data_IF_426210891981
#
_entry.id   IF_426210891981
#
_cell.length_a   1.000
_cell.length_b   1.000
_cell.length_c   1.000
_cell.angle_alpha   90.00
_cell.angle_beta   90.00
_cell.angle_gamma   90.00
#
_symmetry.space_group_name_H-M   'P 1'
#
loop_
_entity.id
_entity.type
_entity.pdbx_description
1 polymer ?
#
# COMPACT_ATOMS: atom_id res chain seq x y z
N UNK A 1 -23.46 -18.46 8.82
CA UNK A 1 -23.08 -19.01 10.28
C UNK A 1 -23.67 -19.53 11.08
N UNK A 2 -23.88 -20.13 12.12
CA UNK A 2 -24.91 -20.47 13.08
C UNK A 2 -24.32 -20.07 14.55
N UNK A 3 -25.64 -19.69 14.78
CA UNK A 3 -25.57 -18.96 16.74
C UNK A 3 -25.73 -19.93 17.35
N UNK A 4 -25.40 -20.53 18.52
CA UNK A 4 -24.83 -21.10 19.85
C UNK A 4 -26.54 -21.23 20.64
N UNK A 5 -26.49 -19.71 20.81
CA UNK A 5 -27.64 -18.79 21.25
C UNK A 5 -28.28 -17.52 20.27
N UNK A 6 -29.58 -17.43 20.09
CA UNK A 6 -29.96 -16.09 19.37
C UNK A 6 -29.57 -15.11 19.87
N UNK A 7 -29.34 -13.86 19.51
CA UNK A 7 -28.98 -12.77 19.66
C UNK A 7 -29.89 -12.21 19.89
N UNK A 8 -30.68 -11.48 21.21
CA UNK A 8 -31.25 -10.82 21.72
C UNK A 8 -31.19 -8.91 21.01
N UNK A 9 -29.95 -8.79 20.62
CA UNK A 9 -29.73 -7.55 19.87
C UNK A 9 -28.47 -7.64 18.72
N UNK A 10 -28.52 -6.40 18.30
CA UNK A 10 -27.56 -5.93 17.32
C UNK A 10 -25.71 -6.38 18.14
N UNK A 11 -24.50 -7.00 17.61
CA UNK A 11 -23.36 -7.20 18.17
C UNK A 11 -22.57 -6.50 17.81
N UNK A 12 -21.45 -6.14 18.47
CA UNK A 12 -20.00 -5.79 18.04
C UNK A 12 -19.17 -7.32 17.77
N UNK A 13 -17.92 -6.86 17.47
CA UNK A 13 -16.89 -7.85 17.46
C UNK A 13 -16.36 -8.43 18.79
N UNK A 14 -16.04 -7.40 20.00
CA UNK A 14 -16.03 -7.45 21.29
C UNK A 14 -17.39 -8.50 21.79
N UNK A 15 -18.43 -8.68 21.30
CA UNK A 15 -19.83 -9.20 21.94
C UNK A 15 -19.66 -11.67 21.14
N UNK A 16 -18.82 -11.48 20.93
CA UNK A 16 -18.88 -12.42 20.06
C UNK A 16 -17.68 -13.36 19.90
N UNK A 17 -17.95 -14.64 20.15
CA UNK A 17 -16.37 -15.51 19.92
C UNK A 17 -16.80 -16.66 18.92
N UNK A 18 -15.92 -17.43 17.97
CA UNK A 18 -15.86 -18.31 17.37
C UNK A 18 -15.70 -19.40 17.70
N UNK A 19 -16.86 -20.62 17.92
CA UNK A 19 -16.33 -21.49 18.55
C UNK A 19 -15.73 -22.68 18.08
N UNK A 20 -14.48 -23.28 18.33
CA UNK A 20 -13.58 -24.12 18.03
C UNK A 20 -14.13 -25.06 17.28
N UNK A 21 -14.00 -25.83 16.13
CA UNK A 21 -15.09 -27.00 15.47
C UNK A 21 -13.52 -28.11 15.07
N UNK A 22 -14.19 -29.43 14.95
CA UNK A 22 -13.05 -30.27 13.78
C UNK A 22 -12.32 -29.55 12.81
N UNK A 23 -11.34 -29.64 12.81
CA UNK A 23 -10.24 -29.21 11.80
C UNK A 23 -9.48 -30.22 11.02
N UNK A 24 -9.11 -30.64 9.46
CA UNK A 24 -8.43 -31.24 9.52
C UNK A 24 -6.98 -30.79 8.57
N UNK A 25 -7.09 -29.08 9.14
CA UNK A 25 -6.24 -28.00 8.99
C UNK A 25 -4.94 -28.75 9.54
N UNK A 26 -3.84 -28.61 9.38
CA UNK A 26 -2.39 -29.01 10.09
C UNK A 26 -1.09 -27.93 10.18
N UNK A 27 -1.55 -27.32 9.17
CA UNK A 27 -0.98 -25.83 9.75
C UNK A 27 -1.50 -25.21 9.30
N UNK A 28 -1.73 -23.72 10.03
CA UNK A 28 -2.28 -22.05 9.74
C UNK A 28 -1.67 -21.84 8.25
N UNK A 29 -0.63 -22.43 7.66
CA UNK A 29 0.00 -21.66 6.59
C UNK A 29 -0.54 -22.36 5.21
N UNK A 30 -1.38 -23.16 5.10
CA UNK A 30 -1.86 -24.07 4.73
C UNK A 30 -3.35 -23.66 4.12
N UNK A 31 -3.69 -22.19 5.01
CA UNK A 31 -4.92 -21.74 4.48
C UNK A 31 -4.87 -20.86 3.26
N UNK A 32 -5.34 -20.52 2.69
CA UNK A 32 -5.92 -19.80 1.85
C UNK A 32 -6.50 -18.36 2.02
N UNK A 33 -6.09 -17.42 2.23
CA UNK A 33 -6.94 -16.28 2.69
C UNK A 33 -6.92 -15.15 1.58
N UNK A 34 -6.34 -15.45 0.65
CA UNK A 34 -7.01 -14.52 -0.77
C UNK A 34 -8.54 -14.37 -1.27
N UNK A 35 -8.95 -13.03 -0.92
CA UNK A 35 -9.99 -12.71 -1.61
C UNK A 35 -10.29 -12.93 -2.69
N UNK A 36 -11.43 -13.77 -3.40
CA UNK A 36 -11.90 -13.83 -4.71
C UNK A 36 -12.68 -12.57 -5.43
N UNK A 37 -12.15 -11.12 -5.20
CA UNK A 37 -13.15 -10.37 -5.50
C UNK A 37 -12.99 -9.32 -6.52
N UNK A 38 -11.49 -9.43 -7.42
CA UNK A 38 -10.95 -9.37 -8.10
C UNK A 38 -9.94 -7.76 -8.16
N UNK A 39 -9.84 -7.32 -6.56
CA UNK A 39 -8.87 -6.83 -6.29
C UNK A 39 -7.40 -7.02 -6.62
N UNK A 40 -7.18 -8.40 -7.04
CA UNK A 40 -6.32 -9.44 -6.82
C UNK A 40 -5.22 -9.30 -5.37
N UNK A 41 -5.95 -9.08 -4.23
CA UNK A 41 -5.03 -9.03 -2.93
C UNK A 41 -4.41 -10.67 -2.32
N UNK A 42 -3.66 -10.76 -2.08
CA UNK A 42 -2.50 -11.77 -1.31
C UNK A 42 -3.24 -11.57 -0.06
N UNK A 43 -3.93 -10.93 0.55
CA UNK A 43 -4.31 -11.05 1.93
C UNK A 43 -5.61 -10.22 2.14
N UNK A 44 -6.81 -10.03 2.83
CA UNK A 44 -8.09 -9.56 2.83
C UNK A 44 -7.99 -8.32 3.54
N UNK A 45 -6.97 -7.51 3.60
CA UNK A 45 -6.81 -6.33 3.89
C UNK A 45 -6.58 -5.19 3.42
N UNK A 46 -7.37 -3.99 3.59
CA UNK A 46 -7.21 -3.16 2.97
C UNK A 46 -7.06 -1.80 3.55
N UNK A 47 -6.22 -0.65 4.02
CA UNK A 47 -6.10 0.53 4.24
C UNK A 47 -7.28 1.67 3.35
N UNK A 48 -8.00 2.34 4.84
CA UNK A 48 -8.70 2.54 4.39
C UNK A 48 -7.96 4.29 3.64
N UNK A 49 -9.94 5.01 3.26
CA UNK A 49 -9.31 6.08 2.15
C UNK A 49 -9.37 7.58 3.03
N UNK A 50 -8.61 7.43 3.72
CA UNK A 50 -8.78 8.49 4.79
C UNK A 50 -7.42 9.85 4.47
N UNK A 51 -7.34 10.89 4.46
CA UNK A 51 -6.09 11.76 4.16
C UNK A 51 -5.18 11.60 5.27
N UNK A 52 -5.27 11.23 6.75
CA UNK A 52 -4.45 10.74 7.34
C UNK A 52 -3.93 9.19 7.86
N UNK A 53 -4.36 8.98 6.55
CA UNK A 53 -3.98 6.70 6.37
C UNK A 53 -3.26 7.02 4.91
N UNK A 54 -4.06 6.87 4.34
CA UNK A 54 -3.61 6.52 2.78
C UNK A 54 -2.86 7.74 1.92
N UNK A 55 -1.60 7.90 2.11
CA UNK A 55 -1.10 8.53 1.15
C UNK A 55 0.45 7.05 0.61
N UNK A 56 1.44 7.71 -0.15
CA UNK A 56 1.98 6.67 -1.26
C UNK A 56 2.50 5.64 -0.48
N UNK A 57 3.23 6.43 0.85
CA UNK A 57 3.95 5.13 1.41
C UNK A 57 3.30 4.12 2.08
N UNK A 58 1.71 4.57 2.37
CA UNK A 58 0.96 3.08 3.08
C UNK A 58 0.48 2.76 1.82
N UNK A 59 0.01 3.06 0.71
CA UNK A 59 -0.18 2.25 -0.81
C UNK A 59 1.00 1.32 -0.86
N UNK A 60 1.84 1.54 -1.25
CA UNK A 60 3.47 0.59 -1.28
C UNK A 60 3.59 -0.26 -0.12
N UNK A 61 3.21 0.50 1.05
CA UNK A 61 3.51 -0.68 2.31
C UNK A 61 2.72 -1.93 2.54
N UNK A 62 1.36 -1.11 2.17
CA UNK A 62 0.21 -2.36 1.98
C UNK A 62 0.39 -3.68 0.97
N UNK A 63 0.56 -2.96 -0.58
CA UNK A 63 0.45 -3.60 -1.28
C UNK A 63 2.19 -4.48 -1.44
N UNK A 64 2.97 -3.87 -1.18
CA UNK A 64 4.58 -4.89 -0.60
C UNK A 64 3.96 -6.21 0.08
N UNK A 65 2.78 -6.06 1.32
CA UNK A 65 2.34 -7.21 2.32
C UNK A 65 0.86 -7.85 1.68
N UNK A 66 0.63 -7.83 0.43
CA UNK A 66 -0.81 -8.66 0.12
C UNK A 66 -2.03 -7.98 0.13
N UNK A 67 -1.79 -6.43 0.76
CA UNK A 67 -2.95 -5.70 0.82
C UNK A 67 -3.18 -5.14 -0.14
N UNK A 68 -3.74 -4.29 -0.17
CA UNK A 68 -4.42 -2.91 -1.32
C UNK A 68 -4.28 -1.60 -0.28
N UNK A 69 -3.95 -0.37 -0.33
CA UNK A 69 -4.27 1.06 -0.48
C UNK A 69 -4.86 1.86 -1.40
N UNK A 70 -6.08 2.49 -0.66
CA UNK A 70 -7.46 3.40 -1.59
C UNK A 70 -6.80 4.93 -0.72
N UNK A 71 -6.65 5.96 -1.90
CA UNK A 71 -6.57 7.14 -1.91
C UNK A 71 -7.43 7.74 -1.21
N UNK A 72 -7.43 9.10 -0.55
CA UNK A 72 -8.89 9.96 -0.25
C UNK A 72 -9.10 10.45 -1.29
N UNK A 73 -10.76 10.55 -1.38
CA UNK A 73 -11.55 11.26 -2.21
C UNK A 73 -11.45 12.72 -2.68
N UNK A 74 -10.76 13.09 -1.60
CA UNK A 74 -10.62 14.58 -1.60
C UNK A 74 -8.99 14.98 -2.22
N UNK A 75 -8.61 14.01 -2.59
CA UNK A 75 -7.33 14.44 -3.50
C UNK A 75 -7.73 14.90 -4.92
N UNK A 76 -6.99 16.13 -5.28
CA UNK A 76 -6.97 15.85 -6.93
C UNK A 76 -6.45 15.18 -7.69
N UNK A 77 -7.05 15.17 -9.17
CA UNK A 77 -6.77 14.04 -10.13
C UNK A 77 -5.06 13.89 -10.21
N UNK A 78 -4.24 15.66 -10.51
CA UNK A 78 -2.75 15.12 -10.58
C UNK A 78 -2.26 14.75 -9.42
N UNK A 79 -2.75 15.28 -8.23
CA UNK A 79 -2.12 14.43 -7.39
C UNK A 79 -2.09 13.10 -6.92
N UNK A 80 -3.38 12.57 -7.54
CA UNK A 80 -3.34 11.01 -7.70
C UNK A 80 -2.92 10.42 -8.57
N UNK A 81 -2.90 10.59 -9.51
CA UNK A 81 -2.03 9.94 -10.58
C UNK A 81 -0.74 10.52 -10.51
N UNK A 82 -0.41 11.78 -10.06
CA UNK A 82 1.25 11.39 -9.56
C UNK A 82 1.39 10.30 -8.61
N UNK A 83 0.84 10.14 -7.63
CA UNK A 83 0.74 8.80 -6.59
C UNK A 83 0.56 8.03 -6.88
N UNK A 84 -0.09 7.38 -8.05
CA UNK A 84 -0.36 6.21 -8.68
C UNK A 84 1.03 6.07 -9.52
N UNK A 85 1.39 6.73 -10.49
CA UNK A 85 2.57 6.58 -11.20
C UNK A 85 3.71 6.43 -10.11
N UNK A 86 4.08 6.99 -9.24
CA UNK A 86 5.45 6.91 -8.73
C UNK A 86 5.06 5.50 -7.38
N UNK A 87 4.04 5.06 -6.75
CA UNK A 87 3.86 3.49 -6.48
C UNK A 87 3.89 2.80 -7.92
N UNK A 88 3.51 2.75 -8.71
CA UNK A 88 3.32 1.55 -9.90
C UNK A 88 4.95 1.61 -10.15
N UNK A 89 5.93 2.81 -10.34
CA UNK A 89 7.42 2.71 -10.84
C UNK A 89 8.10 2.50 -9.12
N UNK A 90 8.03 2.08 -8.55
CA UNK A 90 8.25 1.58 -7.27
C UNK A 90 8.27 0.08 -6.97
N UNK A 91 9.69 -0.70 -6.50
CA UNK A 91 9.96 -2.08 -6.76
C UNK A 91 8.87 -3.23 -6.18
N UNK A 92 8.41 -3.81 -6.12
CA UNK A 92 7.39 -4.64 -5.65
C UNK A 92 7.85 -5.24 -4.33
N UNK A 93 9.51 -5.88 -3.90
CA UNK A 93 10.07 -6.21 -2.87
C UNK A 93 10.25 -4.95 -2.59
N UNK A 94 11.09 -4.50 -3.09
CA UNK A 94 12.30 -3.29 -1.97
C UNK A 94 11.84 -2.42 -1.72
N UNK A 95 12.21 -1.98 -0.38
CA UNK A 95 11.59 -0.88 0.17
C UNK A 95 12.25 0.80 -0.82
N UNK A 96 11.07 1.43 -0.84
CA UNK A 96 11.62 2.58 -1.43
C UNK A 96 12.58 3.75 -0.63
N UNK A 97 14.09 3.75 -1.35
CA UNK A 97 14.97 4.38 -0.24
C UNK A 97 14.35 6.14 0.12
N UNK A 98 14.40 6.67 0.68
CA UNK A 98 15.05 8.12 1.40
C UNK A 98 16.18 8.58 0.10
N UNK A 99 15.73 9.58 -0.22
CA UNK A 99 17.29 10.09 -1.05
C UNK A 99 17.39 11.69 -1.18
N UNK A 100 18.74 12.35 -1.03
CA UNK A 100 18.78 13.69 -1.23
C UNK A 100 20.01 14.28 -2.07
N UNK A 101 20.12 14.89 -3.00
CA UNK A 101 21.24 15.13 -3.48
C UNK A 101 22.41 15.86 -2.94
N UNK A 102 23.65 15.26 -3.36
CA UNK A 102 25.02 15.78 -2.86
C UNK A 102 24.93 17.57 -2.47
N UNK A 103 24.31 18.19 -2.57
CA UNK A 103 23.89 19.20 -2.29
C UNK A 103 23.05 20.04 -0.83
N UNK A 104 21.82 18.72 -0.91
CA UNK A 104 21.09 19.31 0.44
C UNK A 104 22.05 19.11 1.66
N UNK A 105 21.15 20.05 2.10
CA UNK A 105 22.10 19.80 3.61
C UNK A 105 21.80 19.13 4.19
N UNK A 106 22.71 18.91 5.52
CA UNK A 106 22.86 17.31 6.23
C UNK A 106 20.99 17.26 7.06
N UNK A 107 20.58 18.62 7.72
CA UNK A 107 19.55 19.28 8.39
C UNK A 107 18.27 18.35 7.30
N UNK A 108 18.65 18.23 6.03
CA UNK A 108 17.37 17.17 5.16
C UNK A 108 17.40 15.87 5.45
N UNK A 109 18.14 15.21 5.48
CA UNK A 109 18.84 13.86 5.85
C UNK A 109 18.44 14.03 7.24
N UNK A 110 18.55 14.60 7.94
CA UNK A 110 18.29 14.38 9.31
C UNK A 110 16.37 14.43 9.52
N UNK A 111 15.78 15.08 8.68
CA UNK A 111 14.28 14.90 9.02
C UNK A 111 13.40 14.17 8.29
N UNK A 112 14.38 13.59 6.82
CA UNK A 112 13.99 11.78 6.78
C UNK A 112 14.19 11.30 7.51
N UNK A 113 15.47 11.05 8.27
CA UNK A 113 15.29 9.78 9.43
C UNK A 113 14.16 10.24 10.47
N UNK A 114 13.59 11.21 10.58
CA UNK A 114 12.60 11.54 11.60
C UNK A 114 11.50 11.06 11.40
N UNK A 115 11.47 11.27 10.26
CA UNK A 115 9.59 11.18 9.21
C UNK A 115 9.86 9.94 8.84
N UNK A 116 10.85 9.25 8.08
CA UNK A 116 10.86 7.96 7.04
C UNK A 116 11.39 6.97 8.29
N UNK A 117 12.10 6.88 9.08
CA UNK A 117 12.36 5.54 10.21
C UNK A 117 13.28 5.04 9.36
N UNK A 118 14.18 5.33 8.25
CA UNK A 118 15.11 4.11 8.01
C UNK A 118 16.52 4.53 8.42
N UNK A 119 17.00 3.65 8.79
CA UNK A 119 18.67 3.85 9.28
C UNK A 119 19.16 4.65 8.63
N UNK A 120 19.28 4.62 6.63
CA UNK A 120 20.00 5.66 6.74
C UNK A 120 19.30 5.77 4.97
N UNK A 121 20.01 7.50 4.54
CA UNK A 121 19.53 8.32 3.13
C UNK A 121 20.32 7.71 2.42
N UNK A 122 20.45 7.52 1.37
CA UNK A 122 21.06 7.61 -0.13
C UNK A 122 21.13 8.53 -0.29
N UNK A 123 22.44 9.68 -0.84
CA UNK A 123 22.91 10.38 -1.65
C UNK A 123 22.92 10.02 -3.10
N UNK A 124 22.12 10.67 -4.14
CA UNK A 124 22.26 10.58 -5.34
C UNK A 124 22.06 11.69 -6.19
N UNK A 125 22.71 11.34 -7.44
CA UNK A 125 23.44 12.33 -8.15
C UNK A 125 22.05 12.96 -9.38
N UNK A 126 22.00 13.29 -10.28
CA UNK A 126 20.26 14.08 -11.12
C UNK A 126 19.85 12.75 -11.57
N UNK A 127 20.88 11.88 -12.40
CA UNK A 127 20.88 10.59 -12.89
C UNK A 127 19.64 9.53 -12.21
N UNK A 128 19.97 9.86 -11.11
CA UNK A 128 20.04 8.62 -9.85
C UNK A 128 20.82 7.86 -9.87
N UNK A 129 22.05 7.80 -10.00
CA UNK A 129 23.01 7.02 -9.40
C UNK A 129 23.52 7.03 -7.91
N UNK A 130 23.67 5.80 -7.07
CA UNK A 130 23.91 5.85 -5.64
C UNK A 130 25.95 6.48 -5.69
N UNK A 131 25.53 8.00 -5.33
CA UNK A 131 27.35 8.23 -4.65
C UNK A 131 27.81 7.76 -3.50
N UNK A 132 26.57 7.61 -2.42
CA UNK A 132 26.84 6.86 -0.82
C UNK A 132 25.66 6.99 -0.07
N UNK A 133 25.72 6.79 1.33
CA UNK A 133 25.06 7.09 2.01
C UNK A 133 25.45 7.96 3.23
N UNK A 134 24.16 8.08 4.13
CA UNK A 134 24.30 8.98 5.25
C UNK A 134 23.57 8.26 6.26
N UNK A 135 24.38 7.70 7.57
CA UNK A 135 23.56 7.14 8.88
C UNK A 135 23.55 8.49 9.83
N UNK A 136 23.02 8.33 10.86
CA UNK A 136 22.80 9.22 11.48
C UNK A 136 24.06 9.54 12.34
N UNK A 137 25.16 8.44 13.01
CA UNK A 137 26.06 8.73 12.77
C UNK A 137 26.74 9.81 12.71
N UNK A 138 26.98 9.60 11.03
CA UNK A 138 27.60 10.26 10.11
C UNK A 138 26.99 11.76 10.45
N UNK A 139 25.99 11.92 10.49
CA UNK A 139 25.69 13.55 11.07
C UNK A 139 25.82 14.16 11.83
N UNK A 140 26.08 13.26 13.04
CA UNK A 140 26.83 13.75 14.55
C UNK A 140 28.08 14.90 14.60
N UNK A 141 28.10 15.84 15.32
CA UNK A 141 29.03 16.78 15.64
C UNK A 141 29.12 17.41 14.07
N UNK A 142 28.68 17.30 13.01
CA UNK A 142 28.74 18.10 11.80
C UNK A 142 28.10 19.13 11.56
N UNK A 143 27.74 20.55 10.91
CA UNK A 143 27.27 21.72 11.04
C UNK A 143 26.02 21.09 9.96
N UNK A 144 24.77 21.44 10.28
CA UNK A 144 23.55 20.92 10.34
C UNK A 144 23.57 21.45 8.46
N UNK A 145 24.07 22.72 8.13
CA UNK A 145 24.19 22.83 6.46
C UNK A 145 25.11 22.57 5.89
N UNK A 146 25.63 21.71 6.17
CA UNK A 146 26.97 21.11 5.52
C UNK A 146 26.12 20.55 4.41
N UNK A 147 26.69 20.34 3.01
CA UNK A 147 26.52 19.88 2.22
C UNK A 147 26.32 18.14 2.35
N UNK A 148 25.56 17.38 1.71
CA UNK A 148 25.48 15.91 2.51
C UNK A 148 26.27 15.13 1.32
N UNK A 149 26.73 15.81 0.22
CA UNK A 149 27.83 15.49 -0.82
C UNK A 149 29.46 15.18 0.11
N UNK A 150 29.72 16.03 1.11
CA UNK A 150 30.92 16.13 2.07
C UNK A 150 31.02 15.45 3.30
N UNK A 151 29.74 14.85 3.57
CA UNK A 151 29.47 14.13 4.86
C UNK A 151 29.38 12.22 4.81
N UNK A 152 28.42 12.51 3.11
CA UNK A 152 28.15 10.61 2.75
C UNK A 152 29.73 9.83 3.32
N UNK A 153 29.60 8.88 3.63
CA UNK A 153 30.05 7.62 3.18
C UNK A 153 29.84 6.48 2.32
N UNK A 154 30.59 5.69 1.99
CA UNK A 154 30.17 4.66 1.08
C UNK A 154 29.56 3.41 1.63
N UNK A 155 28.36 3.25 1.18
CA UNK A 155 27.57 1.70 1.78
C UNK A 155 28.34 0.66 2.33
N UNK A 156 28.30 0.28 3.74
CA UNK A 156 29.05 -0.77 4.25
C UNK A 156 28.32 -2.31 3.52
N UNK A 157 27.24 -1.98 2.91
CA UNK A 157 26.58 -2.92 1.89
C UNK A 157 26.13 -2.65 1.14
N UNK A 158 26.04 -3.04 -0.02
CA UNK A 158 25.09 -2.83 -1.65
C UNK A 158 24.78 -4.00 -2.25
N UNK A 159 23.61 -4.52 -2.40
CA UNK A 159 23.03 -5.21 -2.90
C UNK A 159 22.85 -4.83 -4.12
N UNK A 160 22.33 -6.25 -5.19
CA UNK A 160 22.60 -5.73 -6.81
C UNK A 160 20.78 -6.34 -6.89
N UNK A 161 20.35 -5.18 -8.06
CA UNK A 161 18.94 -5.90 -8.28
C UNK A 161 18.57 -6.91 -9.02
N UNK A 162 19.66 -7.90 -9.64
CA UNK A 162 19.64 -8.52 -10.23
C UNK A 162 19.35 -9.98 -9.25
N UNK A 163 19.43 -9.95 -8.23
CA UNK A 163 19.27 -10.95 -6.44
C UNK A 163 17.90 -10.53 -6.76
N UNK A 164 16.93 -9.55 -7.03
CA UNK A 164 15.49 -9.26 -6.93
C UNK A 164 14.64 -9.34 -7.56
N UNK A 165 15.37 -10.53 -8.89
CA UNK A 165 14.17 -9.95 -9.94
C UNK A 165 13.15 -10.14 -9.47
N UNK A 166 11.99 -9.38 -10.73
CA UNK A 166 10.53 -9.37 -10.31
C UNK A 166 9.95 -10.13 -11.28
N UNK A 167 10.59 -10.97 -12.07
CA UNK A 167 9.95 -12.15 -13.37
C UNK A 167 9.16 -12.72 -12.95
N UNK A 168 8.78 -12.86 -11.24
CA UNK A 168 7.94 -13.47 -11.50
C UNK A 168 6.48 -13.08 -11.61
N UNK A 169 5.69 -13.68 -11.60
CA UNK A 169 3.71 -13.22 -12.44
C UNK A 169 3.13 -13.14 -11.04
N UNK A 170 3.68 -13.15 -9.78
CA UNK A 170 3.12 -12.52 -8.85
C UNK A 170 3.86 -11.23 -7.75
N UNK A 171 4.84 -10.72 -8.84
CA UNK A 171 5.60 -9.98 -7.95
C UNK A 171 6.84 -10.34 -6.92
N UNK A 172 6.86 -12.07 -6.27
CA UNK A 172 7.02 -12.39 -5.47
C UNK A 172 8.98 -12.64 -5.23
N UNK A 173 9.86 -12.37 -4.51
CA UNK A 173 11.06 -13.06 -4.35
C UNK A 173 11.17 -14.63 -3.87
N UNK A 174 12.11 -15.61 -4.64
CA UNK A 174 12.57 -16.80 -4.19
C UNK A 174 12.56 -16.82 -2.52
N UNK A 175 12.22 -17.09 -1.74
CA UNK A 175 12.76 -17.36 0.17
C UNK A 175 14.24 -17.45 0.09
N UNK A 176 14.93 -18.30 -0.87
CA UNK A 176 16.18 -18.67 -0.78
C UNK A 176 17.17 -17.15 -0.87
N UNK A 177 16.66 -16.09 -1.84
CA UNK A 177 16.81 -15.03 -2.17
C UNK A 177 17.02 -13.88 -0.78
N UNK A 178 15.65 -13.66 -0.50
CA UNK A 178 15.39 -12.90 0.73
C UNK A 178 16.15 -13.19 1.90
N UNK A 179 16.03 -14.56 2.08
CA UNK A 179 17.51 -15.40 3.34
C UNK A 179 18.26 -15.04 2.97
N UNK A 180 19.17 -15.10 1.88
CA UNK A 180 20.27 -14.85 1.40
C UNK A 180 20.69 -13.03 1.50
N UNK A 181 20.19 -12.27 1.37
CA UNK A 181 20.07 -10.88 1.44
C UNK A 181 19.75 -10.42 3.09
N UNK A 182 19.17 -10.88 3.79
CA UNK A 182 19.01 -10.78 5.61
C UNK A 182 20.41 -11.51 6.09
N UNK A 183 21.01 -12.35 5.33
CA UNK A 183 22.48 -13.41 6.43
C UNK A 183 22.90 -12.56 5.78
N UNK A 184 23.30 -11.64 4.64
CA UNK A 184 24.40 -10.83 3.84
C UNK A 184 24.17 -9.10 5.23
N UNK A 185 22.83 -9.00 5.13
CA UNK A 185 23.04 -7.93 6.36
C UNK A 185 22.85 -8.05 7.62
N UNK A 186 22.91 -9.26 8.05
CA UNK A 186 23.41 -10.04 9.60
C UNK A 186 24.83 -10.12 9.41
N UNK A 187 25.86 -10.21 8.47
CA UNK A 187 26.87 -10.61 8.52
C UNK A 187 27.53 -9.47 8.55
N UNK A 188 27.46 -8.12 7.71
CA UNK A 188 27.73 -7.04 7.62
C UNK A 188 27.26 -5.88 8.83
N UNK A 189 26.63 -6.32 9.44
CA UNK A 189 26.16 -6.06 10.76
C UNK A 189 25.19 -4.58 10.51
N UNK A 190 24.37 -4.37 9.26
CA UNK A 190 23.28 -3.24 9.10
C UNK A 190 22.23 -3.55 8.94
N UNK A 191 21.55 -2.79 9.29
CA UNK A 191 19.58 -2.85 9.42
C UNK A 191 19.12 -2.60 7.28
N UNK A 192 20.38 -1.37 6.64
CA UNK A 192 20.08 -0.78 5.82
C UNK A 192 20.69 -0.93 4.52
N UNK A 193 20.76 -1.71 3.58
CA UNK A 193 21.63 -1.39 2.26
C UNK A 193 20.48 -1.00 0.97
N UNK A 194 21.66 -0.32 0.60
CA UNK A 194 20.85 0.00 -0.98
C UNK A 194 21.12 -0.79 -1.82
N UNK A 195 20.27 -0.89 -2.33
CA UNK A 195 20.13 -2.21 -4.22
C UNK A 195 19.98 -1.12 -5.07
N UNK A 196 21.40 -1.39 -6.24
CA UNK A 196 21.70 -0.47 -7.63
C UNK A 196 21.26 -1.76 -8.89
N UNK A 197 21.31 -1.14 -9.89
CA UNK A 197 21.28 -1.64 -10.95
C UNK A 197 23.01 -1.62 -11.23
N UNK A 198 23.46 -2.46 -11.74
CA UNK A 198 24.75 -2.21 -12.40
C UNK A 198 24.90 -1.26 -13.73
N UNK A 199 25.17 -0.15 -14.16
CA UNK A 199 25.42 0.53 -15.36
C UNK A 199 26.79 -0.30 -15.89
N UNK A 200 26.40 -1.44 -17.00
CA UNK A 200 27.47 -1.13 -17.76
C UNK A 200 28.09 -0.30 -18.63
N UNK A 201 28.14 0.73 -18.36
CA UNK A 201 28.70 1.91 -18.96
C UNK A 201 30.24 2.18 -19.16
N UNK A 202 31.18 1.76 -20.38
CA UNK A 202 32.43 2.03 -20.13
C UNK A 202 32.65 3.42 -20.11
N UNK A 203 33.27 4.36 -19.41
CA UNK A 203 34.10 5.30 -19.40
C UNK A 203 34.55 5.56 -20.53
N UNK A 204 33.77 6.89 -21.58
CA UNK A 204 34.51 7.26 -22.58
C UNK A 204 35.93 7.60 -21.95
N UNK A 205 36.39 7.92 -20.73
CA UNK A 205 37.23 8.95 -20.62
C UNK A 205 38.57 8.41 -19.76
N UNK A 206 38.44 7.42 -19.15
CA UNK A 206 39.11 6.32 -18.21
C UNK A 206 39.33 6.56 -16.98
N UNK A 207 38.42 7.58 -16.46
CA UNK A 207 38.06 8.34 -15.06
C UNK A 207 37.72 6.96 -14.21
N UNK A 208 37.68 6.66 -13.33
CA UNK A 208 37.41 5.98 -12.22
C UNK A 208 35.82 6.40 -11.73
N UNK A 209 34.86 5.87 -11.75
CA UNK A 209 33.17 5.68 -12.28
C UNK A 209 33.04 6.48 -10.24
N UNK A 210 32.54 7.43 -10.10
CA UNK A 210 32.46 8.03 -9.17
C UNK A 210 31.26 6.99 -8.17
N UNK A 211 30.14 6.50 -8.91
CA UNK A 211 28.91 6.18 -8.42
C UNK A 211 29.12 4.46 -8.01
N UNK A 212 27.89 3.99 -7.46
CA UNK A 212 28.01 2.74 -7.31
C UNK A 212 27.02 1.69 -8.13
N UNK A 213 26.14 2.48 -9.08
CA UNK A 213 25.53 2.51 -9.97
C UNK A 213 23.76 3.08 -9.59
N UNK A 214 22.78 2.60 -10.78
CA UNK A 214 21.73 3.41 -10.43
C UNK A 214 21.01 2.78 -9.60
N UNK A 215 20.59 3.49 -8.58
CA UNK A 215 19.56 3.56 -7.33
C UNK A 215 18.40 3.09 -7.55
N UNK A 216 18.36 1.65 -7.06
CA UNK A 216 16.42 1.10 -7.60
C UNK A 216 15.68 0.25 -6.47
N UNK A 217 16.12 0.93 -5.12
CA UNK A 217 15.63 0.45 -4.18
C UNK A 217 16.29 0.30 -3.03
N UNK A 218 15.85 -0.27 -1.30
CA UNK A 218 16.79 -0.58 -1.16
C UNK A 218 16.03 -1.78 -0.02
N UNK A 219 16.85 -2.46 0.42
CA UNK A 219 16.37 -3.65 1.80
C UNK A 219 16.65 -3.40 2.87
N UNK A 220 16.22 -3.29 3.60
CA UNK A 220 15.86 -3.70 5.46
C UNK A 220 15.71 -4.65 5.94
N UNK A 221 16.48 -5.15 6.83
CA UNK A 221 16.52 -6.46 7.61
C UNK A 221 14.70 -6.98 7.89
N UNK A 222 13.98 -5.98 8.50
CA UNK A 222 12.70 -6.26 8.37
C UNK A 222 11.74 -6.71 6.21
N UNK A 223 12.45 -5.92 5.76
CA UNK A 223 12.11 -5.73 4.14
C UNK A 223 12.61 -7.20 4.02
N UNK A 224 13.70 -7.76 4.26
CA UNK A 224 13.83 -9.29 3.85
C UNK A 224 12.97 -10.35 4.37
N UNK A 225 12.77 -10.21 5.56
CA UNK A 225 11.57 -11.05 6.37
C UNK A 225 10.19 -10.83 5.88
N UNK A 226 9.70 -9.88 5.46
CA UNK A 226 8.48 -9.07 5.01
C UNK A 226 8.55 -10.49 3.50
N UNK A 227 9.47 -10.17 2.74
CA UNK A 227 9.77 -10.74 1.23
C UNK A 227 9.74 -12.29 1.36
N UNK A 228 10.51 -12.98 1.97
CA UNK A 228 10.26 -14.17 2.54
C UNK A 228 8.65 -14.68 2.63
N UNK A 229 7.98 -13.88 3.17
CA UNK A 229 6.59 -14.67 3.66
C UNK A 229 5.37 -13.77 2.90
N UNK A 230 5.59 -12.36 2.48
CA UNK A 230 3.92 -12.31 2.32
C UNK A 230 4.34 -11.73 0.34
N UNK A 231 3.56 -12.78 -0.67
CA UNK A 231 2.93 -11.98 -1.91
C UNK A 231 2.98 -10.44 -2.20
N UNK A 232 3.01 -9.91 -2.92
CA UNK A 232 2.88 -8.70 -3.17
C UNK A 232 1.74 -8.69 -4.00
N UNK A 233 0.71 -7.42 -3.42
CA UNK A 233 -0.53 -7.41 -4.84
C UNK A 233 0.09 -6.41 -5.89
N UNK A 234 -0.05 -7.40 -6.61
CA UNK A 234 0.54 -6.36 -8.31
C UNK A 234 -0.42 -6.86 -9.17
N UNK A 235 -0.22 -5.93 -10.50
CA UNK A 235 -0.97 -6.12 -12.22
C UNK A 235 -0.45 -6.87 -12.67
N UNK A 236 -0.66 -6.88 -13.70
CA UNK A 236 -0.59 -7.90 -14.72
C UNK A 236 1.17 -7.83 -15.29
N UNK A 237 1.51 -6.33 -15.06
CA UNK A 237 2.74 -5.59 -15.38
C UNK A 237 3.57 -6.20 -14.33
N UNK A 238 3.38 -6.78 -13.33
CA UNK A 238 4.31 -6.64 -11.56
C UNK A 238 4.60 -5.67 -11.33
N UNK A 239 4.13 -4.47 -11.44
CA UNK A 239 3.47 -3.20 -10.43
C UNK A 239 2.54 -3.62 -9.68
N UNK A 240 3.11 -2.62 -8.73
CA UNK A 240 2.26 -2.75 -7.14
C UNK A 240 0.75 -2.00 -7.55
N UNK A 241 -0.01 -2.71 -7.43
CA UNK A 241 -1.54 -1.65 -7.23
C UNK A 241 -1.91 -0.88 -6.22
N UNK A 242 -2.90 0.33 -6.99
CA UNK A 242 -3.45 1.21 -6.11
C UNK A 242 -4.90 1.37 -6.13
N UNK A 243 -5.49 1.76 -5.01
CA UNK A 243 -7.11 2.10 -5.08
C UNK A 243 -7.47 3.40 -5.38
N UNK A 244 -8.30 3.84 -5.43
CA UNK A 244 -8.85 5.46 -5.14
C UNK A 244 -10.11 5.64 -4.98
N UNK A 245 -10.75 6.34 -4.53
CA UNK A 245 -11.87 6.78 -3.86
C UNK A 245 -12.38 7.83 -4.66
N UNK A 246 -13.70 7.88 -5.13
CA UNK A 246 -14.85 8.73 -5.52
C UNK A 246 -15.73 9.37 -4.68
N UNK A 247 -16.22 10.74 -4.50
CA UNK A 247 -16.96 10.99 -3.76
C UNK A 247 -18.63 11.18 -5.02
N UNK A 248 -19.52 10.83 -4.10
CA UNK A 248 -20.86 11.18 -5.03
C UNK A 248 -21.47 12.20 -5.63
N UNK A 249 -20.53 13.29 -5.50
CA UNK A 249 -21.03 14.72 -5.21
C UNK A 249 -19.98 15.43 -7.06
N UNK A 250 -20.61 15.91 -7.75
CA UNK A 250 -19.27 16.59 -8.50
C UNK A 250 -19.23 15.62 -10.09
N UNK A 251 -18.45 15.96 -10.67
CA UNK A 251 -18.44 15.33 -12.04
C UNK A 251 -17.65 14.16 -11.71
N UNK A 252 -18.45 13.36 -11.00
CA UNK A 252 -18.26 11.13 -10.83
C UNK A 252 -17.61 10.87 -11.77
N UNK A 253 -18.30 11.26 -13.22
CA UNK A 253 -18.25 10.25 -14.56
C UNK A 253 -16.32 10.75 -14.86
N UNK A 254 -16.67 11.98 -14.84
CA UNK A 254 -14.81 12.89 -15.46
C UNK A 254 -13.55 11.87 -14.61
N UNK A 255 -14.01 11.87 -13.26
CA UNK A 255 -13.32 11.91 -12.10
C UNK A 255 -12.97 10.26 -12.02
N UNK A 256 -14.10 9.37 -12.57
CA UNK A 256 -14.33 7.45 -12.53
C UNK A 256 -12.66 7.74 -13.99
N UNK A 257 -13.23 8.46 -15.04
CA UNK A 257 -12.35 8.53 -16.63
C UNK A 257 -10.90 8.81 -15.95
N UNK A 258 -10.68 9.57 -15.70
CA UNK A 258 -9.51 10.09 -15.29
C UNK A 258 -8.55 9.39 -14.28
N UNK A 259 -9.25 8.79 -13.33
CA UNK A 259 -8.73 7.58 -12.03
C UNK A 259 -8.27 6.36 -13.31
N UNK A 260 -9.03 5.73 -13.78
CA UNK A 260 -8.58 4.66 -14.95
C UNK A 260 -7.29 5.19 -15.63
N UNK A 261 -7.66 6.20 -16.42
CA UNK A 261 -6.53 6.81 -17.18
C UNK A 261 -5.19 6.97 -16.41
N UNK A 262 -5.42 7.44 -15.31
CA UNK A 262 -4.29 7.57 -14.00
C UNK A 262 -3.57 5.92 -13.73
N UNK A 263 -4.07 4.93 -14.53
CA UNK A 263 -3.81 3.84 -14.16
C UNK A 263 -4.00 2.99 -12.91
N UNK A 264 -5.21 3.48 -12.08
CA UNK A 264 -6.04 2.78 -10.73
C UNK A 264 -6.91 1.64 -11.13
N UNK A 265 -6.48 0.57 -9.88
CA UNK A 265 -6.52 -0.86 -10.20
C UNK A 265 -8.06 -1.10 -9.33
N UNK A 266 -8.41 -0.27 -8.76
CA UNK A 266 -9.84 -0.17 -7.93
C UNK A 266 -10.35 0.96 -8.01
N UNK A 267 -11.57 1.15 -7.99
CA UNK A 267 -12.52 2.44 -8.14
C UNK A 267 -13.13 2.26 -6.63
N UNK A 268 -13.26 3.33 -6.05
CA UNK A 268 -14.11 3.55 -4.72
C UNK A 268 -15.19 4.25 -4.55
N UNK A 269 -16.23 4.11 -4.64
CA UNK A 269 -17.23 5.01 -4.41
C UNK A 269 -17.42 5.36 -2.96
N UNK A 270 -17.50 6.40 -2.95
CA UNK A 270 -17.23 6.04 -1.29
C UNK A 270 -18.25 7.66 -0.39
N UNK A 271 -19.37 7.43 0.23
CA UNK A 271 -19.81 8.22 1.33
C UNK A 271 -19.94 7.38 2.69
N UNK A 272 -20.57 8.44 3.57
CA UNK A 272 -20.85 7.95 4.79
C UNK A 272 -21.96 7.42 5.11
N UNK A 273 -22.90 7.34 4.49
CA UNK A 273 -24.28 6.83 4.26
C UNK A 273 -24.29 6.60 2.52
N UNK A 274 -24.19 5.17 2.28
CA UNK A 274 -24.63 4.48 1.13
C UNK A 274 -25.62 4.34 0.61
N UNK A 275 -26.55 4.19 1.18
CA UNK A 275 -27.87 3.50 1.14
C UNK A 275 -29.01 5.20 0.72
N UNK A 276 -28.25 5.68 -0.21
CA UNK A 276 -28.97 7.05 -0.55
C UNK A 276 -29.12 7.31 -2.01
N UNK A 277 -29.72 7.97 -2.56
CA UNK A 277 -30.49 8.19 -4.09
C UNK A 277 -29.29 8.28 -4.87
N UNK A 278 -28.54 9.59 -4.16
CA UNK A 278 -27.11 10.30 -5.07
C UNK A 278 -25.81 9.25 -5.27
N UNK A 279 -26.09 8.12 -4.39
CA UNK A 279 -24.86 6.94 -4.44
C UNK A 279 -25.12 6.85 -5.31
N UNK A 280 -26.79 5.98 -5.80
CA UNK A 280 -27.13 5.32 -6.78
C UNK A 280 -26.44 5.60 -7.92
N UNK A 281 -26.89 7.16 -8.24
CA UNK A 281 -26.77 8.05 -9.14
C UNK A 281 -25.28 7.84 -9.54
N UNK A 282 -24.36 8.64 -8.80
CA UNK A 282 -23.02 8.56 -8.20
C UNK A 282 -22.51 7.17 -9.32
N UNK A 283 -23.17 5.56 -8.65
CA UNK A 283 -22.36 4.42 -9.12
C UNK A 283 -22.79 4.30 -10.86
N UNK A 284 -23.89 4.97 -10.91
CA UNK A 284 -24.64 4.38 -12.43
C UNK A 284 -23.64 5.38 -13.19
N UNK A 285 -23.25 6.79 -12.68
CA UNK A 285 -22.30 7.42 -13.54
C UNK A 285 -20.95 7.14 -13.67
N UNK A 286 -20.51 6.20 -12.60
CA UNK A 286 -19.22 5.23 -12.76
C UNK A 286 -18.91 4.33 -13.56
N UNK A 287 -20.13 3.29 -13.84
CA UNK A 287 -20.67 2.02 -14.84
C UNK A 287 -20.85 2.50 -15.77
N UNK A 288 -21.17 4.04 -16.33
CA UNK A 288 -21.18 4.36 -17.59
C UNK A 288 -19.97 4.39 -18.23
N UNK A 289 -18.94 5.07 -17.75
CA UNK A 289 -17.37 4.30 -18.05
C UNK A 289 -17.08 3.64 -18.01
N UNK A 290 -17.76 2.20 -18.17
CA UNK A 290 -17.21 0.89 -18.12
C UNK A 290 -15.92 0.45 -17.64
N UNK A 291 -15.60 0.61 -16.70
CA UNK A 291 -14.37 0.18 -15.86
C UNK A 291 -13.88 -0.82 -16.11
N UNK A 292 -12.45 -1.05 -16.28
CA UNK A 292 -12.06 -2.59 -16.27
C UNK A 292 -11.97 -3.22 -15.33
N UNK A 293 -11.62 -2.16 -13.81
CA UNK A 293 -11.46 -2.44 -12.57
C UNK A 293 -12.67 -2.53 -12.16
N UNK A 294 -12.66 -3.26 -10.54
CA UNK A 294 -13.31 -3.70 -9.54
C UNK A 294 -14.20 -2.38 -9.21
N UNK A 295 -15.16 -2.20 -9.11
CA UNK A 295 -15.78 -0.96 -8.79
C UNK A 295 -16.53 -1.39 -6.71
N UNK A 296 -15.94 -1.03 -5.98
CA UNK A 296 -16.14 -0.64 -4.44
C UNK A 296 -17.58 0.49 -4.47
N UNK A 297 -18.26 0.13 -3.56
CA UNK A 297 -19.49 1.16 -3.22
C UNK A 297 -19.67 1.00 -1.60
N UNK A 298 -19.87 2.05 -0.78
CA UNK A 298 -20.28 2.23 0.52
C UNK A 298 -20.05 3.94 1.01
N UNK A 299 -20.38 4.01 2.25
CA UNK A 299 -21.28 2.72 3.30
C UNK A 299 -22.87 2.28 3.56
N UNK A 300 -22.75 0.96 3.62
CA UNK A 300 -24.01 0.30 4.17
C UNK A 300 -24.15 -0.57 5.15
N UNK A 301 -25.05 -0.65 5.89
CA UNK A 301 -25.14 -1.34 7.00
C UNK A 301 -26.41 -2.51 6.70
N UNK A 302 -27.31 -2.56 6.33
CA UNK A 302 -28.57 -2.76 6.02
C UNK A 302 -28.62 -4.12 4.78
N UNK A 303 -28.96 -5.50 4.51
CA UNK A 303 -29.64 -5.98 3.24
C UNK A 303 -29.98 -5.60 2.29
N UNK A 304 -30.66 -4.25 2.40
CA UNK A 304 -31.41 -3.56 1.19
C UNK A 304 -30.29 -2.98 0.87
N UNK A 305 -29.82 -2.06 1.94
CA UNK A 305 -28.58 -1.17 1.06
C UNK A 305 -27.37 -2.02 0.48
N UNK A 306 -27.23 -3.08 0.33
CA UNK A 306 -26.33 -4.09 -0.03
C UNK A 306 -27.10 -4.56 -1.62
N UNK A 307 -28.53 -4.95 -1.56
CA UNK A 307 -28.88 -5.28 -2.74
C UNK A 307 -29.15 -4.56 -3.83
N UNK A 308 -29.25 -3.23 -3.28
CA UNK A 308 -29.50 -2.18 -4.01
C UNK A 308 -28.29 -1.25 -5.02
N UNK A 309 -26.74 -1.45 -3.88
CA UNK A 309 -25.85 -1.02 -4.72
C UNK A 309 -25.13 -2.16 -5.43
N UNK A 310 -25.57 -3.77 -5.55
CA UNK A 310 -25.29 -4.86 -6.01
C UNK A 310 -26.03 -4.04 -7.20
N UNK A 311 -27.38 -3.96 -7.00
CA UNK A 311 -28.19 -4.08 -8.68
C UNK A 311 -27.79 -2.47 -9.34
N UNK A 312 -26.89 -1.92 -8.84
CA UNK A 312 -26.84 -0.76 -9.48
C UNK A 312 -25.34 -0.99 -9.59
N UNK A 313 -24.48 -1.90 -9.86
CA UNK A 313 -23.68 -2.17 -10.40
C UNK A 313 -22.08 -2.46 -9.37
N UNK A 314 -22.33 -2.09 -8.23
CA UNK A 314 -21.14 -2.53 -6.93
C UNK A 314 -20.60 -4.07 -7.54
N UNK A 315 -19.32 -3.79 -7.40
CA UNK A 315 -18.18 -5.59 -7.39
C UNK A 315 -18.19 -5.69 -6.12
N UNK A 316 -18.22 -4.88 -5.10
CA UNK A 316 -18.01 -5.09 -3.62
C UNK A 316 -18.33 -3.80 -3.06
N UNK A 317 -18.91 -4.10 -1.85
CA UNK A 317 -20.01 -3.31 -0.92
C UNK A 317 -18.82 -3.46 0.43
N UNK A 318 -19.06 -2.23 0.60
CA UNK A 318 -17.84 -1.84 1.90
C UNK A 318 -19.34 -1.18 2.86
N UNK A 319 -18.99 -2.04 3.97
CA UNK A 319 -20.36 -2.40 4.97
C UNK A 319 -19.53 -1.17 6.42
N UNK A 320 -20.09 -0.70 7.23
CA UNK A 320 -19.73 0.00 8.37
C UNK A 320 -20.12 1.08 8.12
N UNK A 321 -21.37 2.19 9.25
CA UNK A 321 -21.70 2.98 9.40
C UNK A 321 -21.42 3.23 11.47
N UNK A 322 -20.60 4.22 11.54
CA UNK A 322 -20.10 4.22 13.02
C UNK A 322 -19.72 3.30 13.95
N UNK A 323 -18.70 2.79 13.18
CA UNK A 323 -18.06 1.92 14.38
C UNK A 323 -16.54 1.95 14.78
N UNK A 324 -16.04 2.96 13.87
CA UNK A 324 -14.36 3.21 13.88
C UNK A 324 -14.48 3.82 15.20
N UNK A 325 -13.32 3.46 15.88
CA UNK A 325 -12.65 4.18 17.25
C UNK A 325 -12.90 5.60 16.92
N UNK A 326 -12.41 6.08 15.64
CA UNK A 326 -12.40 7.94 15.46
C UNK A 326 -13.26 8.12 14.69
N UNK A 327 -14.73 7.49 14.99
CA UNK A 327 -16.00 7.95 13.54
C UNK A 327 -16.46 8.96 15.03
N UNK A 328 -17.17 9.65 14.39
CA UNK A 328 -17.66 10.62 15.43
C UNK A 328 -19.03 10.83 14.77
N UNK A 329 -19.48 9.97 13.53
CA UNK A 329 -20.86 10.01 12.69
C UNK A 329 -21.71 9.40 14.24
N UNK A 330 -21.61 8.48 14.78
CA UNK A 330 -22.47 7.49 15.89
C UNK A 330 -22.61 8.85 16.86
N UNK A 331 -21.60 9.27 17.30
CA UNK A 331 -21.51 10.22 18.69
C UNK A 331 -22.37 11.56 18.40
N UNK A 332 -22.46 12.01 17.06
CA UNK A 332 -22.26 13.38 16.83
C UNK A 332 -24.33 13.33 16.44
N UNK A 333 -24.49 11.75 15.90
CA UNK A 333 -25.79 12.11 15.04
C UNK A 333 -26.36 10.87 15.17
N UNK A 334 -25.62 9.92 16.27
CA UNK A 334 -26.87 8.64 16.72
C UNK A 334 -26.66 8.15 15.90
N UNK A 335 -26.38 8.11 14.38
CA UNK A 335 -26.24 7.19 13.17
C UNK A 335 -25.42 6.09 13.07
N UNK A 336 -25.51 5.01 12.80
CA UNK A 336 -24.92 3.89 13.26
C UNK A 336 -25.10 2.10 13.12
N UNK A 337 -24.92 1.28 13.14
CA UNK A 337 -24.81 -0.10 13.17
C UNK A 337 -23.45 -0.60 13.97
N UNK A 338 -23.88 -1.51 15.10
CA UNK A 338 -22.70 -2.77 15.19
C UNK A 338 -22.10 -3.58 14.79
N UNK A 339 -20.37 -3.40 14.28
CA UNK A 339 -20.03 -3.90 13.03
C UNK A 339 -20.79 -5.40 12.84
N UNK A 340 -20.29 -6.29 13.61
CA UNK A 340 -20.77 -7.83 13.39
C UNK A 340 -21.95 -8.09 13.17
N UNK A 341 -22.98 -7.07 13.66
CA UNK A 341 -24.44 -7.79 13.07
C UNK A 341 -25.07 -7.26 11.57
N UNK A 342 -23.90 -5.53 11.08
CA UNK A 342 -24.00 -5.31 9.96
C UNK A 342 -23.60 -6.06 8.86
N UNK A 343 -22.19 -6.73 9.73
CA UNK A 343 -21.43 -7.29 8.51
C UNK A 343 -22.36 -9.08 7.49
N UNK A 344 -22.98 -9.55 9.30
CA UNK A 344 -23.28 -10.52 9.14
C UNK A 344 -24.86 -10.71 8.12
N UNK A 345 -25.62 -9.08 8.24
CA UNK A 345 -26.80 -9.19 7.50
C UNK A 345 -26.44 -9.10 6.01
N UNK A 346 -25.14 -8.36 5.81
CA UNK A 346 -24.91 -7.67 4.27
C UNK A 346 -23.83 -8.76 3.79
N UNK A 347 -23.39 -9.52 4.41
CA UNK A 347 -23.14 -10.46 3.55
C UNK A 347 -23.55 -11.58 3.04
N UNK A 348 -25.49 -12.07 3.99
CA UNK A 348 -25.76 -13.13 3.59
C UNK A 348 -26.99 -12.10 2.73
N UNK A 349 -27.08 -10.74 2.37
CA UNK A 349 -27.60 -10.11 1.29
C UNK A 349 -26.52 -9.98 -0.21
N UNK A 350 -25.41 -10.24 0.15
CA UNK A 350 -24.30 -10.13 -1.09
C UNK A 350 -24.21 -11.67 -1.92
N UNK A 351 -24.78 -12.88 -1.07
CA UNK A 351 -24.64 -14.23 -1.77
C UNK A 351 -26.16 -14.98 -1.33
#
# INVERSE_FOLDING_TARGET
MRFLTQPVGDLTYADVFLVPSHSTVSSRMDVDIRPDDGTGGAIPLVAANMTAVSGRRMLETMARRGGLGVLPQDLDIETVAETTRRVKASHPVLDTPSTVSPSAAVVEALHLFDTRGHAAVCVVDEDGNLLGTLGRDDCEGVDRFAAAGSVMSSPPLLLHAEDFPSDRQDGSVSPERARAAFDAMTQAQVEYAPVVRSTVEASHDGEPRRHHGRLVGAMTTSGAVRSAVFTPTVDEDGALRVGAAIGINGPVREKAQALIEAGVDVLVVDTAHGHQRSMLEALAAVRSVDPPVPVVAGNVVTAEGVRDLVSAGADIVKVGVGPGAMCTTRMMTAVGRPQFSAVLECAAAAG
#
